data_IF_137272208979
#
_entry.id   IF_137272208979
#
_cell.length_a   1.000
_cell.length_b   1.000
_cell.length_c   1.000
_cell.angle_alpha   90.00
_cell.angle_beta   90.00
_cell.angle_gamma   90.00
#
_symmetry.space_group_name_H-M   'P 1'
#
loop_
_entity.id
_entity.type
_entity.pdbx_description
1 polymer ?
#
# COMPACT_ATOMS: atom_id res chain seq x y z
N UNK A 1 -4.78 -7.71 4.64
CA UNK A 1 -3.46 -7.27 5.01
C UNK A 1 -2.91 -6.16 5.87
N UNK A 2 -2.17 -6.37 7.16
CA UNK A 2 -1.78 -4.64 7.60
C UNK A 2 -0.16 -5.30 7.85
N UNK A 3 0.67 -4.50 7.92
CA UNK A 3 2.08 -4.55 8.63
C UNK A 3 2.44 -2.93 9.02
N UNK A 4 2.92 -3.50 10.22
CA UNK A 4 3.30 -1.68 10.97
C UNK A 4 4.57 -1.83 11.49
N UNK A 5 5.33 -0.94 11.13
CA UNK A 5 7.05 -0.95 11.51
C UNK A 5 7.23 0.61 12.06
N UNK A 6 7.71 0.03 13.21
CA UNK A 6 8.24 1.06 13.92
C UNK A 6 10.26 1.30 13.94
N UNK A 7 10.67 2.28 13.72
CA UNK A 7 11.88 2.74 13.81
C UNK A 7 12.64 2.68 14.80
N UNK A 8 13.69 2.92 15.17
CA UNK A 8 14.53 2.89 16.11
C UNK A 8 14.13 4.32 16.83
N UNK A 9 14.00 5.28 16.06
CA UNK A 9 13.79 6.36 16.99
C UNK A 9 11.90 6.57 16.93
N UNK A 10 11.40 5.56 16.43
CA UNK A 10 9.73 5.45 17.31
C UNK A 10 9.00 5.85 16.17
N UNK A 11 9.30 6.24 14.99
CA UNK A 11 8.63 6.46 14.00
C UNK A 11 7.64 5.00 13.61
N UNK A 12 6.51 5.42 13.24
CA UNK A 12 5.45 4.22 12.45
C UNK A 12 5.43 4.69 11.05
N UNK A 13 5.34 3.24 10.54
CA UNK A 13 5.13 3.15 8.76
C UNK A 13 4.35 2.24 8.93
N UNK A 14 3.16 2.27 8.20
CA UNK A 14 1.86 1.17 7.99
C UNK A 14 1.78 0.77 6.56
N UNK A 15 2.29 -0.28 6.38
CA UNK A 15 1.67 -1.20 4.92
C UNK A 15 0.39 -2.10 4.96
N UNK A 16 -0.97 -1.21 3.68
CA UNK A 16 -2.08 -1.59 4.24
C UNK A 16 -2.83 -1.44 5.12
N UNK A 17 -3.69 -1.80 5.48
CA UNK A 17 -4.70 -1.26 6.54
C UNK A 17 -5.74 -2.72 7.11
N UNK A 18 -6.10 -3.84 6.62
CA UNK A 18 -7.03 -4.87 6.58
C UNK A 18 -8.20 -4.57 5.87
N UNK A 19 -9.29 -5.24 6.69
CA UNK A 19 -10.76 -5.14 6.23
C UNK A 19 -11.35 -3.76 7.41
N UNK A 20 -12.41 -2.91 6.73
CA UNK A 20 -12.73 -2.53 7.79
C UNK A 20 -13.44 -2.97 9.25
N UNK A 21 -13.59 -3.98 9.81
CA UNK A 21 -13.93 -4.49 11.01
C UNK A 21 -12.63 -4.66 11.66
N UNK A 22 -11.76 -4.48 11.01
CA UNK A 22 -10.27 -4.37 12.07
C UNK A 22 -9.65 -3.22 11.92
N UNK A 23 -10.54 -1.95 11.60
CA UNK A 23 -9.98 -0.62 12.22
C UNK A 23 -9.82 -0.59 12.94
N UNK A 24 -10.74 -0.93 14.00
CA UNK A 24 -11.05 -0.42 15.92
C UNK A 24 -9.39 -0.91 16.22
N UNK A 25 -9.23 -2.31 15.89
CA UNK A 25 -7.51 -3.17 16.30
C UNK A 25 -6.79 -2.39 15.99
N UNK A 26 -6.55 -2.07 14.49
CA UNK A 26 -5.21 -0.87 14.04
C UNK A 26 -5.05 -0.13 14.77
N UNK A 27 -6.57 0.90 14.60
CA UNK A 27 -6.56 2.03 15.57
C UNK A 27 -5.96 2.31 16.72
N UNK A 28 -6.25 1.07 18.29
CA UNK A 28 -5.99 0.90 19.07
C UNK A 28 -4.41 0.54 19.28
N UNK A 29 -3.69 -0.17 18.61
CA UNK A 29 -2.26 -0.80 18.34
C UNK A 29 -1.58 0.89 18.05
N UNK A 30 -2.23 1.54 17.10
CA UNK A 30 -1.30 2.33 16.07
C UNK A 30 -1.54 3.55 17.80
N UNK A 31 -2.33 3.82 18.47
CA UNK A 31 -2.44 4.17 19.66
C UNK A 31 -1.48 4.22 20.51
N UNK A 32 -1.30 2.63 20.76
CA UNK A 32 -0.05 2.44 21.67
C UNK A 32 1.33 2.33 21.08
N UNK A 33 1.49 3.10 19.98
CA UNK A 33 2.40 3.22 19.32
C UNK A 33 2.89 5.08 19.48
N UNK A 34 2.18 5.71 20.07
CA UNK A 34 1.83 7.21 20.35
C UNK A 34 1.36 7.65 19.14
N UNK A 35 0.17 7.42 18.43
CA UNK A 35 -0.74 8.04 17.40
C UNK A 35 -0.35 8.72 16.65
N UNK A 36 0.81 8.91 16.08
CA UNK A 36 1.28 9.40 14.71
C UNK A 36 1.93 8.10 13.70
N UNK A 37 1.21 8.41 12.44
CA UNK A 37 1.73 7.99 11.59
C UNK A 37 2.75 8.58 10.59
N UNK A 38 3.97 8.14 10.77
CA UNK A 38 4.94 9.01 9.14
C UNK A 38 4.82 8.89 8.31
N UNK A 39 4.38 7.45 7.70
CA UNK A 39 3.95 7.26 6.18
C UNK A 39 2.60 5.81 6.26
N UNK A 40 1.46 5.94 5.72
CA UNK A 40 1.07 4.63 5.12
C UNK A 40 1.09 4.93 3.75
N UNK A 41 1.47 3.49 3.60
CA UNK A 41 1.40 3.17 1.82
C UNK A 41 -0.21 1.73 1.65
N UNK A 42 -0.66 2.29 0.87
CA UNK A 42 -2.04 1.49 -0.02
C UNK A 42 -1.55 0.46 -1.26
N UNK A 43 -1.73 -0.48 -1.35
CA UNK A 43 -0.74 -1.20 -2.06
C UNK A 43 -1.61 -1.38 -3.49
N UNK A 44 -3.18 -1.69 -3.22
CA UNK A 44 -4.18 -1.11 -4.42
C UNK A 44 -5.50 -1.09 -2.97
N UNK A 45 -6.42 -0.80 -3.77
CA UNK A 45 -7.82 -0.40 -3.38
C UNK A 45 -8.84 -1.77 -3.03
N UNK A 46 -8.61 -2.73 -2.38
CA UNK A 46 -9.61 -3.55 -2.31
C UNK A 46 -10.11 -3.68 -0.75
N UNK A 47 -10.97 -3.77 -0.57
CA UNK A 47 -11.46 -3.67 0.71
C UNK A 47 -10.73 -4.20 2.03
N UNK A 48 -9.87 -5.47 1.77
CA UNK A 48 -8.82 -6.31 2.49
C UNK A 48 -7.39 -5.79 2.26
N UNK A 49 -7.12 -4.68 1.69
CA UNK A 49 -6.22 -3.77 2.28
C UNK A 49 -6.65 -2.32 2.34
N UNK A 50 -7.30 -1.65 1.70
CA UNK A 50 -7.37 -0.41 2.26
C UNK A 50 -8.86 -0.03 3.40
N UNK A 51 -9.95 -1.07 3.84
CA UNK A 51 -10.89 -0.67 4.60
C UNK A 51 -11.11 -0.35 5.82
N UNK A 52 -9.84 -0.81 6.69
CA UNK A 52 -9.78 -0.38 7.98
C UNK A 52 -9.01 0.95 7.66
N UNK A 53 -8.26 1.78 7.02
CA UNK A 53 -7.93 3.36 6.50
C UNK A 53 -9.10 3.87 6.39
N UNK A 54 -9.89 3.53 5.29
CA UNK A 54 -11.18 3.96 5.01
C UNK A 54 -11.81 3.95 6.31
N UNK A 55 -11.74 3.62 6.81
CA UNK A 55 -13.24 3.87 8.64
C UNK A 55 -12.22 4.72 9.36
N UNK A 56 -11.00 4.21 9.53
CA UNK A 56 -9.87 5.02 10.03
C UNK A 56 -10.83 6.94 10.22
N UNK A 57 -10.16 6.90 8.03
CA UNK A 57 -10.62 8.51 8.10
C UNK A 57 -11.70 8.98 8.10
N UNK A 58 -12.92 8.53 8.52
CA UNK A 58 -13.58 8.71 8.71
C UNK A 58 -13.92 9.28 10.24
N UNK A 59 -13.49 8.85 11.41
CA UNK A 59 -13.07 8.74 12.39
C UNK A 59 -12.14 8.36 13.26
N UNK A 60 -10.56 9.76 13.06
CA UNK A 60 -9.31 8.97 13.36
C UNK A 60 -9.07 9.74 14.85
N UNK A 61 -10.01 10.50 15.50
CA UNK A 61 -9.79 10.78 16.67
C UNK A 61 -8.40 11.50 16.88
N UNK A 62 -7.54 10.99 17.97
CA UNK A 62 -6.61 11.46 17.70
C UNK A 62 -5.47 10.65 17.22
N UNK A 63 -5.49 9.92 16.29
CA UNK A 63 -4.45 9.66 14.96
C UNK A 63 -4.20 10.65 14.28
N UNK A 64 -2.59 10.92 14.31
CA UNK A 64 -2.39 11.63 12.93
C UNK A 64 -1.59 10.50 11.82
N UNK A 65 -2.16 11.01 10.32
CA UNK A 65 -1.19 10.43 9.42
C UNK A 65 -0.75 11.80 8.94
N UNK A 66 0.59 11.67 8.23
CA UNK A 66 1.79 12.48 7.99
C UNK A 66 1.18 12.50 6.49
N UNK A 67 1.53 11.28 6.20
CA UNK A 67 1.92 11.15 4.62
C UNK A 67 1.24 9.68 4.21
N UNK A 68 0.37 9.42 3.25
CA UNK A 68 -0.65 8.69 2.57
C UNK A 68 -0.01 8.75 0.55
N UNK A 69 0.41 7.36 1.14
CA UNK A 69 1.33 7.17 -0.89
C UNK A 69 0.01 6.12 -1.12
N UNK A 70 -0.20 6.16 -2.31
CA UNK A 70 -0.78 5.55 -3.27
C UNK A 70 -0.79 5.17 -4.62
N UNK A 71 -1.34 4.54 -5.23
CA UNK A 71 -1.32 4.38 -7.29
C UNK A 71 -2.25 4.61 -7.21
N UNK A 72 -3.00 5.91 -7.59
CA UNK A 72 -4.57 6.04 -8.16
C UNK A 72 -4.67 5.47 -9.46
N UNK A 73 -5.91 4.68 -9.50
CA UNK A 73 -6.58 4.00 -10.98
C UNK A 73 -6.82 5.16 -11.64
N UNK A 74 -6.76 5.05 -13.02
CA UNK A 74 -8.09 5.63 -14.22
C UNK A 74 -9.61 5.39 -13.49
N UNK A 75 -10.33 6.20 -14.01
CA UNK A 75 -11.86 5.81 -14.04
C UNK A 75 -12.28 4.62 -14.64
N UNK A 76 -11.68 4.34 -15.45
CA UNK A 76 -11.57 3.12 -16.40
C UNK A 76 -11.21 1.91 -15.66
N UNK A 77 -10.56 2.05 -15.39
CA UNK A 77 -9.54 0.64 -14.75
C UNK A 77 -10.35 0.52 -13.26
N UNK A 78 -10.85 1.93 -12.33
CA UNK A 78 -11.54 1.38 -11.19
C UNK A 78 -12.95 0.67 -11.53
N UNK A 79 -13.78 0.89 -12.48
CA UNK A 79 -14.56 0.83 -12.89
C UNK A 79 -14.59 -1.12 -13.56
N UNK A 80 -13.58 -1.36 -13.90
CA UNK A 80 -12.87 -2.88 -14.35
C UNK A 80 -13.60 -3.78 -13.45
N UNK A 81 -13.70 -3.86 -12.15
CA UNK A 81 -14.26 -4.88 -11.02
C UNK A 81 -15.23 -4.05 -10.30
N UNK A 82 -16.36 -4.41 -10.73
CA UNK A 82 -17.77 -3.45 -10.34
C UNK A 82 -18.20 -3.31 -8.61
N UNK A 83 -18.03 -5.07 -7.95
CA UNK A 83 -17.62 -5.60 -6.84
C UNK A 83 -17.03 -4.05 -6.07
N UNK A 84 -15.45 -4.26 -6.30
CA UNK A 84 -14.81 -3.28 -5.78
C UNK A 84 -14.73 -1.73 -6.26
N UNK A 85 -15.07 -1.47 -7.24
CA UNK A 85 -15.31 0.12 -7.60
C UNK A 85 -16.27 0.94 -6.84
N UNK A 86 -17.12 0.24 -5.85
CA UNK A 86 -17.90 1.44 -4.92
C UNK A 86 -17.30 1.81 -4.01
N UNK A 87 -16.32 0.88 -2.82
CA UNK A 87 -15.36 1.11 -2.14
C UNK A 87 -13.84 1.91 -2.50
N UNK A 88 -13.46 1.98 -3.58
CA UNK A 88 -12.49 2.77 -4.40
C UNK A 88 -12.68 4.03 -4.28
N UNK A 89 -14.25 4.26 -4.84
CA UNK A 89 -14.68 5.69 -5.13
C UNK A 89 -14.76 6.60 -3.82
N UNK A 90 -15.55 5.57 -3.03
CA UNK A 90 -14.97 6.30 -1.60
C UNK A 90 -13.72 6.72 -0.80
N UNK A 91 -12.57 5.10 -0.61
CA UNK A 91 -11.73 5.43 -0.52
C UNK A 91 -10.89 6.74 -1.39
N UNK A 92 -11.22 7.16 -2.70
CA UNK A 92 -10.33 8.47 -3.46
C UNK A 92 -11.43 9.80 -3.07
N UNK A 93 -12.46 9.47 -2.34
CA UNK A 93 -13.13 11.12 -2.24
C UNK A 93 -12.59 11.10 -0.64
N UNK A 94 -12.55 10.57 0.35
CA UNK A 94 -12.22 10.76 1.39
C UNK A 94 -10.50 11.03 1.48
N UNK A 95 -9.71 10.65 0.43
CA UNK A 95 -8.45 10.75 0.37
C UNK A 95 -7.90 12.62 -0.26
N UNK A 96 -8.94 13.10 -1.22
CA UNK A 96 -9.10 14.12 -1.94
C UNK A 96 -9.70 15.31 -0.87
N UNK A 97 -10.41 14.27 0.33
CA UNK A 97 -10.95 15.54 1.36
C UNK A 97 -10.25 15.86 2.45
N UNK A 98 -8.57 15.43 2.55
CA UNK A 98 -8.06 15.33 3.36
C UNK A 98 -7.37 16.90 3.50
N UNK A 99 -7.34 17.74 4.73
CA UNK A 99 -6.15 18.59 4.76
C UNK A 99 -4.97 18.55 4.66
N UNK A 100 -4.44 18.90 2.87
CA UNK A 100 -3.22 18.93 3.25
C UNK A 100 -2.03 19.18 4.10
N UNK A 101 -2.30 20.28 4.94
CA UNK A 101 -1.06 20.46 5.92
C UNK A 101 -1.62 19.94 6.98
N UNK A 102 -2.40 18.68 7.19
CA UNK A 102 -2.56 17.89 8.09
C UNK A 102 -1.83 16.45 7.52
N UNK A 103 -2.54 15.78 6.33
CA UNK A 103 -2.39 14.37 5.93
C UNK A 103 -1.74 14.71 4.58
N UNK A 104 -0.53 15.05 4.24
CA UNK A 104 0.19 15.39 2.56
C UNK A 104 -0.28 13.73 2.12
N UNK A 105 -1.43 13.30 0.78
CA UNK A 105 -1.73 12.62 -0.02
C UNK A 105 -1.13 12.39 -1.59
N UNK A 106 0.03 11.46 -1.83
CA UNK A 106 0.98 11.35 -2.69
C UNK A 106 0.31 10.18 -3.88
N UNK A 107 0.14 10.69 -4.71
CA UNK A 107 -0.60 9.86 -5.95
C UNK A 107 0.97 9.53 -6.33
N UNK A 108 1.20 8.22 -6.00
CA UNK A 108 2.74 7.63 -7.32
C UNK A 108 1.94 6.86 -8.66
N UNK A 109 2.74 7.57 -9.77
CA UNK A 109 2.02 7.37 -11.20
C UNK A 109 3.65 6.56 -11.44
N UNK A 110 4.93 6.26 -11.08
CA UNK A 110 5.97 6.22 -11.69
C UNK A 110 6.69 5.25 -10.48
N UNK A 111 7.12 4.18 -10.97
CA UNK A 111 7.79 3.09 -9.94
C UNK A 111 9.50 4.05 -10.28
N UNK A 112 10.43 3.72 -8.84
CA UNK A 112 11.49 4.12 -8.91
C UNK A 112 11.87 5.49 -7.10
N UNK A 113 10.50 5.85 -6.78
CA UNK A 113 10.45 6.49 -5.74
C UNK A 113 11.39 6.30 -4.02
N UNK A 114 12.55 6.53 -3.85
CA UNK A 114 13.31 6.36 -2.66
C UNK A 114 12.80 7.26 -1.86
N UNK A 115 12.94 6.60 -0.48
CA UNK A 115 12.46 7.20 0.47
C UNK A 115 13.30 6.96 2.12
N UNK A 116 13.27 7.43 2.78
CA UNK A 116 14.57 7.13 4.16
C UNK A 116 13.36 7.72 5.05
N UNK A 117 13.30 6.95 5.99
CA UNK A 117 12.81 7.31 7.53
C UNK A 117 13.42 6.93 8.90
N UNK A 118 14.29 7.65 9.14
CA UNK A 118 14.94 7.40 9.91
C UNK A 118 16.37 6.53 9.12
N UNK A 119 16.45 5.12 9.85
CA UNK A 119 17.24 4.01 9.31
C UNK A 119 16.96 2.96 8.15
N UNK A 120 15.41 3.08 8.57
CA UNK A 120 14.91 2.28 7.24
C UNK A 120 14.71 3.34 5.70
N UNK A 121 15.51 2.44 4.90
CA UNK A 121 14.86 2.78 3.14
C UNK A 121 13.81 2.05 2.91
N UNK A 122 13.26 2.84 2.12
CA UNK A 122 12.07 2.04 1.11
C UNK A 122 12.21 2.74 -0.03
N UNK A 123 11.90 1.86 -1.05
CA UNK A 123 11.92 2.08 -2.47
C UNK A 123 10.31 1.16 -3.40
N UNK A 124 10.17 2.17 -4.25
CA UNK A 124 8.87 1.61 -4.76
C UNK A 124 8.70 1.03 -6.17
N UNK A 125 8.73 0.02 -6.09
CA UNK A 125 9.30 -1.52 -7.34
C UNK A 125 8.20 -1.27 -8.61
N UNK A 126 6.59 -1.43 -8.05
CA UNK A 126 5.80 -1.24 -9.45
C UNK A 126 4.56 0.14 -8.68
N UNK A 127 4.11 0.34 -9.51
CA UNK A 127 2.68 1.06 -9.34
C UNK A 127 1.36 0.60 -10.32
N UNK A 128 0.49 1.27 -10.25
CA UNK A 128 -0.97 0.98 -10.85
C UNK A 128 -1.05 0.82 -12.40
N UNK A 129 -1.49 -0.29 -12.83
CA UNK A 129 -1.19 -1.24 -14.33
C UNK A 129 -2.22 -0.55 -15.03
N UNK A 130 -2.67 0.19 -15.84
CA UNK A 130 -3.44 0.21 -16.83
C UNK A 130 -3.57 -0.53 -17.71
N UNK A 131 -2.64 -1.42 -17.93
CA UNK A 131 -2.43 -1.84 -19.45
C UNK A 131 -3.03 -3.42 -19.12
N UNK A 132 -3.58 -3.84 -17.81
CA UNK A 132 -3.68 -5.13 -17.41
C UNK A 132 -5.15 -5.07 -16.70
N UNK A 133 -6.12 -4.18 -17.36
CA UNK A 133 -7.25 -3.53 -16.85
C UNK A 133 -8.60 -4.83 -17.36
N UNK A 134 -8.08 -5.87 -18.14
CA UNK A 134 -9.38 -6.99 -18.48
C UNK A 134 -8.05 -8.21 -17.79
N UNK A 135 -7.61 -7.56 -17.15
CA UNK A 135 -6.72 -9.34 -16.32
C UNK A 135 -6.47 -9.23 -15.08
N UNK A 136 -7.46 -9.55 -13.78
CA UNK A 136 -7.37 -9.45 -12.47
C UNK A 136 -6.53 -7.82 -12.36
N UNK A 137 -7.56 -7.04 -12.52
CA UNK A 137 -6.83 -5.13 -12.97
C UNK A 137 -6.76 -4.99 -11.77
N UNK A 138 -7.20 -5.16 -10.34
CA UNK A 138 -6.87 -4.20 -9.30
C UNK A 138 -5.80 -5.10 -8.43
N UNK A 139 -5.16 -6.41 -8.35
CA UNK A 139 -3.97 -7.07 -8.23
C UNK A 139 -3.04 -6.56 -8.92
N UNK A 140 -3.17 -6.59 -10.17
CA UNK A 140 -2.20 -6.50 -11.25
C UNK A 140 -1.68 -4.82 -10.78
N UNK A 141 -2.85 -4.48 -10.35
CA UNK A 141 -2.20 -2.82 -9.96
C UNK A 141 -1.75 -2.56 -8.56
N UNK A 142 -1.29 -3.37 -7.82
CA UNK A 142 -0.97 -3.37 -6.81
C UNK A 142 1.02 -2.71 -6.75
N UNK A 143 0.96 -1.76 -5.74
CA UNK A 143 1.98 -1.27 -5.43
C UNK A 143 3.08 -2.15 -5.06
N UNK A 144 4.32 -2.17 -5.67
CA UNK A 144 5.59 -3.11 -4.86
C UNK A 144 6.47 -2.16 -4.82
N UNK A 145 6.66 -2.88 -3.14
CA UNK A 145 7.71 -1.92 -2.14
C UNK A 145 8.90 -3.04 -1.40
N UNK A 146 10.00 -2.16 -1.76
CA UNK A 146 11.18 -3.12 -1.07
C UNK A 146 11.28 -1.87 0.12
N UNK A 147 11.43 -2.39 1.34
CA UNK A 147 11.75 -1.79 2.51
C UNK A 147 13.46 -2.57 2.94
N UNK A 148 14.21 -2.00 3.62
CA UNK A 148 15.73 -2.29 4.32
C UNK A 148 16.21 -1.68 4.90
N UNK A 149 16.84 -1.82 5.95
CA UNK A 149 17.93 -1.07 6.41
C UNK A 149 19.38 -1.73 6.29
N UNK A 150 20.44 -1.49 7.60
CA UNK A 150 21.42 -2.04 7.46
C UNK A 150 21.49 -3.57 7.72
N UNK A 151 20.61 -4.27 7.95
CA UNK A 151 20.62 -6.02 8.66
C UNK A 151 19.45 -6.87 7.60
N UNK A 152 18.45 -6.16 7.10
CA UNK A 152 17.02 -6.90 6.82
C UNK A 152 16.70 -6.10 5.22
N UNK A 153 15.79 -7.10 4.47
CA UNK A 153 15.49 -6.44 3.89
C UNK A 153 13.92 -7.14 3.68
N UNK A 154 12.97 -6.55 3.19
CA UNK A 154 11.61 -6.97 2.95
C UNK A 154 11.41 -6.53 1.68
N UNK A 155 10.30 -7.28 0.74
CA UNK A 155 9.37 -7.15 -0.40
C UNK A 155 7.92 -7.35 -0.10
N UNK A 156 7.30 -6.17 -0.34
CA UNK A 156 5.92 -6.55 -0.13
C UNK A 156 4.79 -6.37 -1.94
N UNK A 157 4.52 -7.11 -1.87
CA UNK A 157 3.91 -7.76 -3.28
C UNK A 157 2.53 -7.21 -3.26
N UNK A 158 1.86 -7.00 -2.05
CA UNK A 158 0.38 -6.93 -2.21
C UNK A 158 -0.09 -8.22 -2.69
N UNK A 159 -1.04 -7.81 -4.02
CA UNK A 159 -1.82 -8.83 -4.26
C UNK A 159 -1.28 -9.10 -6.21
N UNK A 160 -0.29 -9.08 -5.82
CA UNK A 160 0.26 -8.55 -7.21
C UNK A 160 -0.06 -10.25 -8.39
N UNK A 161 -0.42 -9.77 -9.06
CA UNK A 161 -0.98 -11.01 -9.80
C UNK A 161 0.65 -10.73 -11.11
N UNK A 162 -0.12 -12.68 -12.07
CA UNK A 162 1.41 -12.81 -12.90
C UNK A 162 1.74 -11.78 -13.78
N UNK A 163 0.88 -10.89 -14.39
CA UNK A 163 0.81 -9.74 -15.17
C UNK A 163 2.08 -8.80 -14.28
N UNK A 164 1.56 -8.13 -13.50
CA UNK A 164 2.43 -7.50 -12.28
C UNK A 164 3.50 -8.11 -11.99
N UNK A 165 3.94 -9.43 -11.21
CA UNK A 165 4.98 -9.88 -11.15
C UNK A 165 6.03 -9.68 -12.49
N UNK A 166 5.47 -10.27 -13.42
CA UNK A 166 6.31 -10.15 -14.49
C UNK A 166 6.71 -9.08 -15.11
N UNK A 167 5.87 -8.16 -14.80
CA UNK A 167 6.47 -6.45 -15.20
C UNK A 167 7.72 -6.10 -14.54
N UNK A 168 7.51 -6.38 -13.54
CA UNK A 168 8.33 -6.06 -12.39
C UNK A 168 9.85 -6.49 -12.81
N UNK A 169 10.13 -8.10 -12.76
CA UNK A 169 10.98 -9.06 -13.08
C UNK A 169 11.45 -8.26 -14.64
N UNK A 170 10.88 -7.89 -15.27
CA UNK A 170 11.21 -7.33 -16.77
C UNK A 170 11.82 -5.93 -16.65
N UNK A 171 11.35 -5.40 -15.67
CA UNK A 171 12.24 -4.05 -15.40
C UNK A 171 13.52 -3.92 -14.34
N UNK A 172 13.55 -2.31 -14.61
CA UNK A 172 15.26 -1.67 -14.23
C UNK A 172 15.18 -2.50 -12.57
N UNK A 173 14.36 -2.31 -12.16
CA UNK A 173 14.05 -2.98 -10.93
C UNK A 173 14.24 -4.56 -10.42
N UNK A 174 14.13 -5.74 -11.40
CA UNK A 174 14.34 -6.77 -11.13
C UNK A 174 15.42 -7.16 -10.22
N UNK A 175 16.55 -6.59 -9.98
CA UNK A 175 17.53 -6.68 -8.80
C UNK A 175 17.15 -6.20 -7.31
N UNK A 176 16.05 -5.34 -7.29
CA UNK A 176 15.71 -4.84 -6.43
C UNK A 176 14.59 -5.82 -5.47
N UNK A 177 14.41 -7.36 -6.13
CA UNK A 177 13.15 -7.80 -5.38
C UNK A 177 14.48 -9.08 -4.68
N UNK A 178 15.79 -8.84 -4.90
CA UNK A 178 16.58 -9.53 -4.04
C UNK A 178 15.89 -9.13 -2.80
N UNK A 179 15.94 -10.12 -1.35
CA UNK A 179 15.39 -9.73 -0.01
C UNK A 179 15.89 -11.12 0.32
N UNK A 180 15.56 -10.91 1.83
CA UNK A 180 15.59 -11.56 3.03
C UNK A 180 14.12 -12.34 3.75
N UNK A 181 13.23 -11.22 3.09
CA UNK A 181 12.10 -12.00 3.60
C UNK A 181 10.92 -11.48 2.07
N UNK A 182 10.06 -12.11 2.23
CA UNK A 182 8.65 -11.52 0.63
C UNK A 182 7.59 -11.39 1.45
N UNK A 183 6.46 -10.80 1.45
CA UNK A 183 5.29 -11.12 1.60
C UNK A 183 4.72 -11.54 0.13
N UNK A 184 4.03 -12.49 0.46
CA UNK A 184 3.58 -13.71 -0.70
C UNK A 184 2.61 -12.61 -1.25
N UNK A 185 2.55 -13.14 -2.54
CA UNK A 185 1.36 -12.37 -2.91
C UNK A 185 0.24 -12.98 -3.28
N UNK A 186 -0.81 -12.09 -3.06
CA UNK A 186 -2.33 -12.15 -2.77
C UNK A 186 -2.82 -13.51 -2.07
N UNK A 187 -1.99 -12.83 -0.75
CA UNK A 187 -2.66 -14.14 0.73
C UNK A 187 -2.19 -15.54 0.24
N UNK A 188 -1.16 -15.84 -0.78
CA UNK A 188 -0.78 -17.08 -1.33
C UNK A 188 -2.21 -17.65 -1.97
N UNK A 189 -2.96 -17.27 -2.74
CA UNK A 189 -4.17 -17.60 -3.04
C UNK A 189 -3.43 -17.36 -4.69
N UNK A 190 -3.97 -18.90 -5.37
CA UNK A 190 -4.10 -19.44 -6.57
C UNK A 190 -4.15 -17.63 -7.31
N UNK A 191 -2.87 -17.65 -8.74
CA UNK A 191 -3.39 -16.49 -9.61
C UNK A 191 -2.82 -15.29 -9.25
N UNK A 192 -1.77 -15.82 -7.87
CA UNK A 192 -0.77 -14.69 -7.70
C UNK A 192 0.70 -15.07 -8.40
N UNK A 193 1.56 -13.91 -8.50
CA UNK A 193 2.72 -14.21 -8.82
C UNK A 193 3.65 -14.93 -8.19
N UNK A 194 4.50 -16.03 -8.86
CA UNK A 194 4.44 -16.77 -8.26
C UNK A 194 6.40 -17.02 -8.77
N UNK A 195 6.82 -16.02 -9.34
CA UNK A 195 8.76 -15.91 -9.75
C UNK A 195 9.19 -15.10 -9.10
#
# INVERSE_FOLDING_TARGET
NSYVFRTDKGRVVVMDGGVKDEAMFLKGFLAALGNEVEAWFISHPHDDHMGALNAILENPGELKIKRIYHSRFSNALSRSEQGSHPSTEIFYAQLDALDPAVTEVIDLREPGLELKIDGMNLKILGVTNEEFAHTNPYNNSSMIIRVWDKAKSIVFLGDAGIECGDKVLNSAYRNDLDCDYLQVAHHGQQGCSED
#
